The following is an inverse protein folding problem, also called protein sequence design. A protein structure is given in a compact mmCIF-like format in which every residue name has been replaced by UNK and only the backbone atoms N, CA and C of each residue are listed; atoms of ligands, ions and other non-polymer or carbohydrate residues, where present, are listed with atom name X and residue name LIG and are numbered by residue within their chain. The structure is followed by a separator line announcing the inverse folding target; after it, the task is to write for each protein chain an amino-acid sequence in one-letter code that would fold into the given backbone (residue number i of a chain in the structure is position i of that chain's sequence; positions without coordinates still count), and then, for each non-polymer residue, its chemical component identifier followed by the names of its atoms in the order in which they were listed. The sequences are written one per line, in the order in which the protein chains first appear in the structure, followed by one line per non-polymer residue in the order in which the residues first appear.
data_IF_024636328677
#
_entry.id   IF_024636328677
#
_cell.length_a   1.000
_cell.length_b   1.000
_cell.length_c   1.000
_cell.angle_alpha   90.00
_cell.angle_beta   90.00
_cell.angle_gamma   90.00
#
_symmetry.space_group_name_H-M   'P 1'
#
loop_
_entity.id
_entity.type
_entity.pdbx_description
1 polymer ?
#
# COMPACT_ATOMS: atom_id res chain seq x y z
N UNK A 1 -44.49 -27.64 -24.45
CA UNK A 1 -44.01 -26.89 -22.70
C UNK A 1 -42.45 -26.43 -23.30
N UNK A 2 -42.00 -24.95 -23.67
CA UNK A 2 -40.74 -24.99 -24.44
C UNK A 2 -39.86 -25.14 -22.96
N UNK A 3 -38.67 -25.70 -23.95
CA UNK A 3 -36.88 -25.72 -22.78
C UNK A 3 -36.45 -24.10 -22.74
N UNK A 4 -37.30 -23.09 -22.89
CA UNK A 4 -36.68 -21.92 -23.14
C UNK A 4 -37.26 -21.45 -21.42
N UNK A 5 -38.41 -21.36 -21.02
CA UNK A 5 -38.98 -21.36 -19.81
C UNK A 5 -38.08 -21.77 -18.15
N UNK A 6 -37.79 -23.29 -18.45
CA UNK A 6 -36.84 -24.22 -17.68
C UNK A 6 -35.57 -22.99 -17.44
N UNK A 7 -35.09 -22.57 -18.07
CA UNK A 7 -33.53 -22.58 -18.22
C UNK A 7 -33.79 -20.49 -17.40
N UNK A 8 -34.79 -20.18 -17.93
CA UNK A 8 -35.07 -18.64 -17.07
C UNK A 8 -35.66 -18.60 -15.43
N UNK A 9 -35.89 -20.01 -15.09
CA UNK A 9 -36.21 -20.44 -13.38
C UNK A 9 -35.44 -21.20 -12.75
N UNK A 10 -34.31 -21.61 -14.00
CA UNK A 10 -32.79 -21.70 -12.74
C UNK A 10 -32.09 -20.75 -12.65
N UNK A 11 -31.56 -19.78 -13.46
CA UNK A 11 -31.07 -18.77 -13.48
C UNK A 11 -31.39 -17.64 -12.57
N UNK A 12 -33.13 -17.43 -12.08
CA UNK A 12 -33.51 -16.62 -11.05
C UNK A 12 -33.31 -16.79 -10.01
N UNK A 13 -32.83 -18.79 -9.72
CA UNK A 13 -32.91 -19.75 -8.37
C UNK A 13 -31.51 -19.28 -8.08
N UNK A 14 -30.78 -19.20 -9.00
CA UNK A 14 -28.78 -19.19 -8.58
C UNK A 14 -28.88 -17.45 -8.26
N UNK A 15 -29.64 -16.73 -9.07
CA UNK A 15 -29.68 -15.32 -8.51
C UNK A 15 -29.51 -15.05 -7.31
N UNK A 16 -31.10 -15.52 -6.69
CA UNK A 16 -31.66 -16.08 -4.94
C UNK A 16 -30.44 -16.35 -3.84
N UNK A 17 -30.16 -17.39 -4.53
CA UNK A 17 -29.57 -18.03 -3.47
C UNK A 17 -27.73 -17.36 -3.24
N UNK A 18 -26.99 -16.82 -4.40
CA UNK A 18 -26.00 -15.83 -4.27
C UNK A 18 -25.91 -14.84 -3.47
N UNK A 19 -27.55 -14.41 -3.33
CA UNK A 19 -27.80 -13.29 -2.34
C UNK A 19 -27.79 -13.63 -0.99
N UNK A 20 -28.43 -14.48 -0.36
CA UNK A 20 -28.68 -15.48 0.53
C UNK A 20 -27.11 -15.84 1.85
N UNK A 21 -25.96 -15.83 1.01
CA UNK A 21 -24.51 -16.56 1.28
C UNK A 21 -23.68 -15.74 1.73
N UNK A 22 -23.96 -14.33 1.72
CA UNK A 22 -22.80 -13.59 2.00
C UNK A 22 -23.14 -13.54 3.97
N UNK A 23 -22.24 -13.66 4.61
CA UNK A 23 -22.21 -13.60 6.23
C UNK A 23 -22.60 -12.13 6.20
N UNK A 24 -24.13 -11.38 6.93
CA UNK A 24 -24.13 -10.19 7.06
C UNK A 24 -23.22 -9.44 8.31
N UNK A 25 -22.46 -9.65 8.97
CA UNK A 25 -21.76 -9.46 10.09
C UNK A 25 -20.15 -8.96 9.59
N UNK A 26 -20.32 -7.59 8.42
CA UNK A 26 -18.98 -7.24 8.66
C UNK A 26 -18.68 -6.52 9.35
N UNK A 27 -18.38 -6.52 10.65
CA UNK A 27 -18.54 -5.21 11.52
C UNK A 27 -16.93 -4.62 11.14
N UNK A 28 -17.66 -3.19 11.29
CA UNK A 28 -17.25 -2.34 10.72
C UNK A 28 -15.81 -1.67 11.79
N UNK A 29 -14.56 -1.68 11.40
CA UNK A 29 -13.63 -1.40 12.03
C UNK A 29 -13.77 0.21 11.73
N UNK A 30 -14.48 0.55 13.37
CA UNK A 30 -14.81 2.20 13.20
C UNK A 30 -14.40 2.62 12.28
N UNK A 31 -16.26 2.61 11.79
CA UNK A 31 -17.05 3.98 10.73
C UNK A 31 -17.06 5.15 11.91
N UNK A 32 -16.01 5.99 12.62
CA UNK A 32 -15.87 6.79 13.52
C UNK A 32 -15.33 8.43 12.70
N UNK A 33 -14.99 7.81 11.70
CA UNK A 33 -14.62 9.27 10.78
C UNK A 33 -15.47 9.48 9.57
N UNK A 34 -16.81 9.78 9.83
CA UNK A 34 -18.02 9.92 8.68
C UNK A 34 -18.54 10.77 9.29
N UNK A 35 -17.50 12.27 9.88
CA UNK A 35 -18.05 13.59 9.49
C UNK A 35 -17.56 14.12 8.75
N UNK A 36 -18.66 14.42 7.45
CA UNK A 36 -18.44 15.70 6.29
C UNK A 36 -17.19 16.69 6.50
N UNK A 37 -16.11 16.48 5.76
CA UNK A 37 -15.21 17.86 6.01
C UNK A 37 -15.66 18.64 4.99
N UNK A 38 -16.28 19.97 5.68
CA UNK A 38 -16.14 20.83 4.44
C UNK A 38 -14.39 21.31 4.55
N UNK A 39 -14.25 21.83 2.95
CA UNK A 39 -13.00 21.69 2.61
C UNK A 39 -12.65 23.55 3.20
N UNK A 40 -12.55 23.48 4.69
CA UNK A 40 -12.12 24.62 5.12
C UNK A 40 -10.46 24.42 5.36
N UNK A 41 -10.05 25.11 4.42
CA UNK A 41 -8.36 24.86 4.64
C UNK A 41 -7.78 25.74 5.81
N UNK A 42 -7.81 24.72 7.07
CA UNK A 42 -7.25 24.97 8.02
C UNK A 42 -6.50 24.25 7.97
N UNK A 43 -4.77 24.73 7.21
CA UNK A 43 -3.51 24.40 7.20
C UNK A 43 -3.29 24.91 8.66
N UNK A 44 -3.34 23.55 9.31
CA UNK A 44 -2.62 24.07 11.03
C UNK A 44 -1.01 23.35 10.89
N UNK A 45 -0.44 23.89 11.94
CA UNK A 45 1.18 23.25 11.59
C UNK A 45 1.24 21.72 12.15
N UNK A 46 0.19 21.44 13.20
CA UNK A 46 -0.02 20.13 13.30
C UNK A 46 -0.60 19.37 12.12
N UNK A 47 -1.33 19.11 11.63
CA UNK A 47 -1.74 18.47 10.14
C UNK A 47 -0.33 18.70 9.25
N UNK A 48 0.24 20.11 9.07
CA UNK A 48 1.87 20.25 8.22
C UNK A 48 2.67 19.24 8.52
N UNK A 49 2.49 18.43 9.79
CA UNK A 49 3.60 17.54 10.76
C UNK A 49 3.70 16.40 10.58
N UNK A 50 2.08 15.77 10.86
CA UNK A 50 1.28 14.91 10.49
C UNK A 50 1.06 14.44 9.19
N UNK A 51 1.24 15.22 7.77
CA UNK A 51 1.59 15.12 6.65
C UNK A 51 3.14 15.13 6.13
N UNK A 52 3.76 14.89 6.99
CA UNK A 52 5.47 14.66 6.43
C UNK A 52 5.25 13.23 5.95
N UNK A 53 5.13 13.88 4.27
CA UNK A 53 5.57 13.26 3.52
C UNK A 53 5.66 11.55 3.56
N UNK A 54 4.35 10.60 3.19
CA UNK A 54 4.27 9.02 3.23
C UNK A 54 5.30 8.49 2.43
N UNK A 55 6.08 9.03 1.53
CA UNK A 55 7.12 8.48 0.42
C UNK A 55 8.47 8.18 1.32
N UNK A 56 8.53 8.71 2.77
CA UNK A 56 9.81 8.38 3.34
C UNK A 56 9.41 7.43 4.16
N UNK A 57 8.22 6.62 4.43
CA UNK A 57 7.58 5.92 5.75
C UNK A 57 7.17 4.84 4.20
N UNK A 58 6.77 5.04 2.87
CA UNK A 58 7.07 3.77 2.12
C UNK A 58 8.70 3.23 1.45
N UNK A 59 9.06 4.44 1.46
CA UNK A 59 11.19 4.07 1.64
C UNK A 59 11.40 3.10 2.64
N UNK A 60 11.32 3.63 4.06
CA UNK A 60 11.49 2.72 5.15
C UNK A 60 10.69 1.25 4.80
N UNK A 61 8.99 1.21 4.25
CA UNK A 61 8.90 -0.28 3.69
C UNK A 61 9.66 -0.98 2.99
N UNK A 62 9.80 -0.14 2.06
CA UNK A 62 10.37 -1.01 1.02
C UNK A 62 11.70 -2.02 1.49
N UNK A 63 12.82 -0.76 2.17
CA UNK A 63 14.17 -1.18 2.85
C UNK A 63 14.05 -2.52 3.49
N UNK A 64 12.95 -2.33 4.33
CA UNK A 64 12.42 -3.77 5.45
C UNK A 64 12.16 -5.06 4.86
N UNK A 65 11.35 -4.71 3.35
CA UNK A 65 10.96 -5.68 2.54
C UNK A 65 12.67 -6.08 2.32
N UNK A 66 13.37 -5.81 1.60
CA UNK A 66 14.52 -6.18 1.04
C UNK A 66 15.58 -6.87 1.87
N UNK A 67 15.35 -6.34 3.41
CA UNK A 67 16.45 -6.93 4.15
C UNK A 67 15.94 -8.48 4.95
N UNK A 68 14.34 -8.24 4.43
CA UNK A 68 13.81 -9.65 5.06
C UNK A 68 13.48 -8.94 6.60
N UNK A 69 13.31 -7.67 7.18
CA UNK A 69 13.22 -7.07 8.49
C UNK A 69 12.31 -7.71 9.16
N UNK A 70 10.98 -7.80 8.59
CA UNK A 70 9.64 -8.25 9.35
C UNK A 70 9.66 -9.79 9.85
N UNK A 71 10.27 -10.33 8.36
CA UNK A 71 11.09 -12.14 8.92
C UNK A 71 11.55 -12.42 9.87
N UNK A 72 12.40 -11.12 9.52
CA UNK A 72 13.94 -11.78 11.33
C UNK A 72 13.76 -11.31 12.43
N UNK A 73 12.42 -10.49 12.87
CA UNK A 73 11.15 -10.20 14.22
C UNK A 73 10.59 -10.65 14.35
N UNK A 74 9.68 -11.20 13.13
CA UNK A 74 8.72 -12.40 13.54
C UNK A 74 9.30 -13.56 13.99
N UNK A 75 9.98 -13.67 13.59
CA UNK A 75 11.37 -15.88 14.32
C UNK A 75 11.41 -15.01 15.58
N UNK A 76 12.41 -13.85 15.88
CA UNK A 76 12.88 -13.53 17.33
C UNK A 76 11.80 -12.79 18.38
N UNK A 77 10.57 -12.19 17.56
CA UNK A 77 9.67 -11.68 18.48
C UNK A 77 9.99 -10.31 18.99
N UNK A 78 11.46 -10.40 19.72
CA UNK A 78 12.34 -9.14 19.66
C UNK A 78 13.37 -8.90 19.05
N UNK A 79 14.24 -7.80 19.29
CA UNK A 79 15.67 -8.14 18.95
C UNK A 79 16.12 -6.19 19.05
N UNK A 80 17.62 -6.41 19.88
CA UNK A 80 18.21 -5.34 19.69
C UNK A 80 18.69 -4.66 18.12
N UNK A 81 18.67 -3.38 17.68
CA UNK A 81 19.37 -2.90 16.62
C UNK A 81 20.13 -3.48 16.08
N UNK A 82 21.41 -3.86 16.91
CA UNK A 82 22.66 -4.17 16.87
C UNK A 82 22.67 -6.19 16.11
N UNK A 83 21.73 -6.77 16.88
CA UNK A 83 21.67 -8.37 16.59
C UNK A 83 20.58 -8.35 15.00
N UNK A 84 19.72 -6.92 14.86
CA UNK A 84 19.37 -6.90 13.77
C UNK A 84 19.88 -6.89 12.59
N UNK A 85 21.14 -5.46 12.78
CA UNK A 85 22.68 -5.25 12.24
C UNK A 85 23.24 -6.61 11.49
N UNK A 86 23.43 -7.13 12.56
CA UNK A 86 24.33 -8.45 12.42
C UNK A 86 23.59 -9.58 11.46
N UNK A 87 22.72 -9.58 11.43
CA UNK A 87 22.08 -10.43 10.41
C UNK A 87 21.88 -10.00 9.10
N UNK A 88 21.72 -8.92 9.01
CA UNK A 88 20.79 -8.47 7.64
C UNK A 88 22.82 -7.28 7.09
N UNK A 89 23.47 -6.99 8.14
CA UNK A 89 24.57 -6.35 7.70
C UNK A 89 24.59 -5.04 7.16
N UNK A 90 23.40 -4.40 7.59
CA UNK A 90 23.05 -2.70 7.31
C UNK A 90 23.70 -2.15 8.57
N UNK A 91 24.09 -1.12 8.65
CA UNK A 91 24.85 -0.44 9.23
C UNK A 91 23.79 -0.24 10.78
N UNK A 92 23.95 -0.45 11.62
CA UNK A 92 23.39 -0.47 13.02
C UNK A 92 22.37 0.90 12.89
N UNK A 93 22.87 2.53 12.85
CA UNK A 93 22.73 3.76 13.41
C UNK A 93 22.00 3.48 12.13
N UNK A 94 21.78 3.43 10.73
CA UNK A 94 21.26 3.56 9.67
C UNK A 94 19.56 2.52 10.24
N UNK A 95 20.11 1.35 10.29
CA UNK A 95 18.90 0.39 10.51
C UNK A 95 17.95 0.57 11.90
N UNK A 96 18.47 1.72 12.79
CA UNK A 96 18.12 2.34 13.93
C UNK A 96 16.77 3.36 13.60
N UNK A 97 17.54 4.08 12.74
CA UNK A 97 16.63 5.20 12.07
C UNK A 97 15.30 4.29 11.05
N UNK A 98 15.15 4.20 10.28
CA UNK A 98 14.68 2.55 9.82
C UNK A 98 13.29 2.38 10.48
N UNK A 99 13.90 1.33 11.52
CA UNK A 99 13.24 1.03 12.63
C UNK A 99 12.52 1.61 13.43
N UNK A 100 12.81 3.16 13.84
CA UNK A 100 12.05 4.17 14.59
C UNK A 100 10.84 4.72 13.38
N UNK A 101 11.38 4.84 12.16
CA UNK A 101 10.29 5.36 11.38
C UNK A 101 8.73 4.48 11.38
N UNK A 102 9.46 2.93 11.36
CA UNK A 102 7.97 2.04 10.67
C UNK A 102 7.43 1.89 12.45
N UNK A 103 8.51 2.00 13.73
CA UNK A 103 7.48 2.10 14.96
C UNK A 103 6.58 2.90 15.13
N UNK A 104 7.67 4.49 14.71
CA UNK A 104 6.31 5.68 14.94
C UNK A 104 5.04 5.52 13.81
N UNK A 105 4.83 4.47 13.25
CA UNK A 105 3.86 4.16 12.05
C UNK A 105 3.32 3.22 12.07
N UNK A 106 3.63 2.05 13.12
CA UNK A 106 2.73 0.99 13.81
C UNK A 106 3.11 0.03 13.23
N UNK A 107 4.14 -0.21 12.43
CA UNK A 107 4.59 -1.62 12.16
C UNK A 107 5.29 -2.62 12.50
N UNK A 108 5.97 -1.92 13.52
CA UNK A 108 6.81 -2.58 14.26
C UNK A 108 6.23 -1.84 16.04
N UNK A 109 6.54 -2.47 17.25
CA UNK A 109 7.03 -1.31 18.27
C UNK A 109 8.13 -1.21 18.88
N UNK A 110 8.16 -0.51 19.06
CA UNK A 110 9.37 -0.10 20.50
C UNK A 110 9.67 -0.58 21.60
N UNK A 111 9.59 -1.08 22.40
CA UNK A 111 9.54 -1.39 23.95
C UNK A 111 10.78 -1.43 24.30
N UNK A 112 11.73 -0.91 23.54
CA UNK A 112 13.36 -0.24 24.26
C UNK A 112 13.44 0.99 23.97
N UNK A 113 14.85 1.30 24.34
CA UNK A 113 15.97 1.97 23.77
C UNK A 113 16.48 0.98 22.40
N UNK A 114 17.13 1.68 21.28
CA UNK A 114 16.98 0.57 20.23
C UNK A 114 16.56 -1.11 20.07
N UNK A 115 15.54 -1.23 20.62
CA UNK A 115 14.82 -2.48 21.02
C UNK A 115 13.24 -2.44 20.66
N UNK A 116 13.29 -3.13 19.72
CA UNK A 116 11.86 -3.63 18.91
C UNK A 116 11.45 -4.46 18.75
N UNK A 117 10.24 -4.85 18.78
CA UNK A 117 9.15 -6.39 18.58
C UNK A 117 8.49 -6.51 17.59
N UNK A 118 8.07 -7.74 17.36
CA UNK A 118 7.02 -7.71 16.36
C UNK A 118 5.82 -7.71 16.40
N UNK A 119 4.59 -7.09 15.80
CA UNK A 119 3.25 -7.17 16.41
C UNK A 119 2.43 -7.73 15.45
N UNK A 120 1.42 -7.57 15.22
CA UNK A 120 0.33 -8.43 14.49
C UNK A 120 0.43 -8.07 12.97
N UNK A 121 0.81 -6.93 12.57
CA UNK A 121 1.62 -6.08 11.57
C UNK A 121 2.75 -6.37 10.67
N UNK A 122 3.53 -6.71 11.85
CA UNK A 122 4.81 -6.90 10.98
C UNK A 122 4.59 -8.55 11.20
N UNK A 123 3.92 -9.40 11.14
CA UNK A 123 3.41 -11.05 10.87
C UNK A 123 2.44 -10.48 9.95
N UNK A 124 1.85 -9.76 10.02
CA UNK A 124 0.96 -9.81 8.27
C UNK A 124 2.18 -9.22 7.10
N UNK A 125 3.12 -8.75 7.39
CA UNK A 125 4.58 -8.36 6.92
C UNK A 125 5.08 -9.28 6.42
N UNK A 126 5.14 -10.85 7.03
CA UNK A 126 5.72 -11.88 6.44
C UNK A 126 5.12 -12.45 5.19
N UNK A 127 3.72 -12.08 4.50
CA UNK A 127 3.08 -12.42 3.53
C UNK A 127 4.02 -11.78 2.63
N UNK A 128 3.96 -13.03 1.48
CA UNK A 128 4.93 -12.46 -0.18
C UNK A 128 3.65 -12.04 -0.88
N UNK A 129 2.39 -11.28 -0.58
CA UNK A 129 1.98 -11.17 -1.04
C UNK A 129 1.65 -9.33 -0.60
N UNK A 130 1.71 -9.25 0.47
CA UNK A 130 1.49 -7.96 1.23
C UNK A 130 3.35 -7.22 0.97
N UNK A 131 4.19 -8.03 0.58
CA UNK A 131 5.72 -7.50 0.20
C UNK A 131 5.57 -7.42 -1.01
N UNK A 132 4.59 -8.12 -1.45
CA UNK A 132 4.40 -7.76 -3.46
C UNK A 132 3.95 -6.05 -3.65
N UNK A 133 2.84 -6.02 -2.77
CA UNK A 133 2.11 -4.55 -2.99
C UNK A 133 2.80 -3.76 -2.36
N UNK A 134 4.21 -3.89 -1.42
CA UNK A 134 5.03 -3.18 -1.14
C UNK A 134 5.83 -2.29 -1.77
N UNK A 135 6.51 -3.47 -2.95
CA UNK A 135 7.03 -3.32 -4.31
C UNK A 135 6.70 -2.54 -5.09
N UNK A 136 5.04 -3.06 -5.44
CA UNK A 136 4.33 -2.21 -6.45
C UNK A 136 3.84 -0.81 -6.29
N UNK A 137 3.55 -0.64 -4.90
CA UNK A 137 3.69 0.75 -4.37
C UNK A 137 4.70 2.14 -4.85
N UNK A 138 6.18 0.91 -4.32
CA UNK A 138 7.35 2.15 -4.21
C UNK A 138 7.88 2.01 -5.60
N UNK A 139 7.54 0.98 -7.01
CA UNK A 139 8.54 0.81 -7.81
C UNK A 139 7.44 1.60 -8.86
N UNK A 140 5.97 1.83 -8.87
CA UNK A 140 4.66 2.20 -9.83
C UNK A 140 3.83 3.32 -9.15
N UNK A 141 3.44 3.04 -7.85
CA UNK A 141 2.12 4.07 -7.50
C UNK A 141 3.26 5.43 -7.23
N UNK A 142 4.71 5.34 -6.24
CA UNK A 142 5.09 6.38 -5.97
C UNK A 142 5.70 7.29 -7.19
N UNK A 143 6.13 6.99 -8.50
CA UNK A 143 6.87 7.59 -9.57
C UNK A 143 5.54 8.22 -10.20
N UNK A 144 4.98 7.43 -10.47
CA UNK A 144 3.18 7.70 -11.00
C UNK A 144 2.71 9.01 -10.08
N UNK A 145 2.39 9.03 -8.95
CA UNK A 145 2.54 9.54 -7.91
C UNK A 145 3.17 11.50 -8.08
N UNK A 146 4.32 11.54 -8.23
CA UNK A 146 5.45 12.58 -8.09
C UNK A 146 5.24 12.91 -9.45
N UNK A 147 4.68 12.37 -10.38
CA UNK A 147 4.44 12.46 -11.95
C UNK A 147 3.50 13.24 -12.03
N UNK A 148 2.45 13.29 -11.42
CA UNK A 148 1.01 13.41 -11.98
C UNK A 148 0.98 15.22 -11.57
N UNK A 149 1.78 15.91 -10.78
CA UNK A 149 1.60 17.61 -11.17
C UNK A 149 2.03 17.60 -12.29
N UNK A 150 2.96 17.10 -12.60
CA UNK A 150 3.38 17.58 -13.58
C UNK A 150 3.02 17.18 -15.14
N UNK A 151 1.91 16.42 -15.31
CA UNK A 151 1.45 15.75 -16.48
C UNK A 151 0.26 16.17 -16.13
N UNK A 152 -0.44 16.54 -14.97
CA UNK A 152 -1.85 17.68 -14.86
C UNK A 152 -1.32 18.70 -15.57
N UNK A 153 -0.44 19.76 -15.64
CA UNK A 153 0.19 20.99 -16.00
C UNK A 153 0.06 20.61 -17.64
N UNK A 154 0.60 19.75 -18.09
CA UNK A 154 0.99 19.18 -19.38
C UNK A 154 -0.38 19.68 -20.03
N UNK A 155 -1.64 18.96 -19.51
CA UNK A 155 -2.58 18.92 -19.90
C UNK A 155 -3.80 20.04 -19.69
N UNK A 156 -3.16 21.31 -18.91
CA UNK A 156 -3.70 22.35 -18.66
C UNK A 156 -5.05 22.07 -17.74
N UNK A 157 -4.72 20.98 -16.41
CA UNK A 157 -5.78 19.66 -15.88
C UNK A 157 -6.94 19.96 -16.28
N UNK A 158 -6.89 19.50 -17.90
CA UNK A 158 -7.98 19.27 -18.32
C UNK A 158 -7.97 17.68 -18.09
N UNK A 159 -9.22 17.02 -18.30
CA UNK A 159 -9.57 15.50 -17.93
C UNK A 159 -8.34 14.80 -19.48
N UNK A 160 -7.75 13.34 -18.80
CA UNK A 160 -6.88 12.86 -19.42
C UNK A 160 -8.29 12.08 -21.08
N UNK A 161 -7.89 12.30 -21.94
CA UNK A 161 -8.46 11.56 -22.91
C UNK A 161 -8.05 10.59 -24.11
N UNK A 162 -6.54 10.46 -22.74
CA UNK A 162 -6.11 8.63 -23.26
C UNK A 162 -5.68 8.10 -22.48
N UNK A 163 -5.78 6.97 -22.43
CA UNK A 163 -5.76 5.88 -21.42
C UNK A 163 -4.11 5.43 -21.43
N UNK A 164 -3.34 5.93 -22.83
CA UNK A 164 -2.29 5.20 -22.69
C UNK A 164 -1.39 6.63 -22.55
N UNK A 165 -1.85 7.77 -21.89
CA UNK A 165 -1.16 9.15 -21.30
C UNK A 165 -1.59 9.22 -19.95
N UNK A 166 -0.63 8.89 -19.04
CA UNK A 166 -0.82 8.83 -17.72
C UNK A 166 0.41 9.57 -16.87
N UNK A 167 0.12 10.15 -15.62
CA UNK A 167 1.12 10.23 -14.28
C UNK A 167 1.98 9.18 -14.76
N UNK A 168 1.83 7.79 -14.96
CA UNK A 168 2.98 6.90 -14.72
C UNK A 168 4.10 6.81 -15.96
N UNK A 169 3.02 6.89 -16.90
CA UNK A 169 3.61 7.10 -18.93
C UNK A 169 4.80 8.41 -18.46
N UNK A 170 4.35 9.29 -18.11
CA UNK A 170 5.36 10.61 -17.93
C UNK A 170 6.28 10.06 -16.75
N UNK A 171 6.38 9.51 -16.06
CA UNK A 171 7.38 8.84 -14.77
C UNK A 171 8.37 8.04 -15.38
N UNK A 172 7.91 7.51 -16.28
CA UNK A 172 8.65 6.33 -17.01
C UNK A 172 9.31 6.35 -18.31
N UNK A 173 9.04 7.77 -18.47
CA UNK A 173 9.85 8.31 -20.00
C UNK A 173 8.95 7.09 -21.21
N UNK A 174 7.74 6.85 -21.08
CA UNK A 174 7.57 5.67 -22.42
C UNK A 174 6.10 6.12 -22.50
N UNK A 175 5.79 5.93 -23.87
CA UNK A 175 4.49 6.04 -24.45
C UNK A 175 3.92 4.84 -25.07
N UNK A 176 4.01 3.67 -24.05
CA UNK A 176 2.87 2.47 -24.10
C UNK A 176 2.17 2.53 -23.17
N UNK A 177 0.79 1.94 -23.35
CA UNK A 177 0.20 1.88 -22.32
C UNK A 177 0.90 1.24 -20.93
N UNK A 178 -0.08 1.35 -19.76
CA UNK A 178 0.15 0.44 -18.33
C UNK A 178 0.19 -0.99 -18.46
N UNK A 179 -0.95 -1.20 -18.90
CA UNK A 179 -1.02 -3.00 -19.03
C UNK A 179 -0.33 -3.68 -20.43
N UNK A 180 0.18 -2.89 -21.44
CA UNK A 180 1.17 -3.62 -22.12
C UNK A 180 2.22 -3.66 -21.80
N UNK A 181 2.86 -2.70 -21.21
CA UNK A 181 4.08 -2.84 -20.06
C UNK A 181 4.10 -4.19 -19.22
N UNK A 182 2.69 -4.57 -18.37
CA UNK A 182 2.38 -5.66 -17.53
C UNK A 182 2.92 -6.57 -18.29
N UNK A 183 2.17 -6.84 -19.45
CA UNK A 183 1.89 -8.04 -20.36
C UNK A 183 3.00 -8.38 -21.09
N UNK A 184 4.27 -7.35 -21.01
CA UNK A 184 5.23 -7.56 -22.06
C UNK A 184 5.42 -7.70 -23.18
N UNK A 185 4.51 -6.82 -23.79
CA UNK A 185 4.26 -6.81 -24.93
C UNK A 185 5.45 -5.76 -25.84
N UNK A 186 5.97 -4.75 -25.34
CA UNK A 186 7.21 -3.98 -25.11
C UNK A 186 8.48 -4.67 -25.26
N UNK A 187 8.73 -6.04 -24.36
CA UNK A 187 10.35 -5.97 -24.68
C UNK A 187 10.68 -6.94 -25.82
#
# INVERSE_FOLDING_TARGET
MNTHELQTGHLSALQRERSQSMPTHFEPADCSDSTEYPIKRRRTKETSRATRVDAHKLCALAIAADIDLFGHLARTHHALTSELAAVTGVEASLLDSIMQTLAADGWLDEIGAEHFAANKVTHAMTDPDFQSLVAHCYEMGLPAALATPRFLNSINFKEPQDASLMAWHVSKARTSGFFDYFNGVDT
#
